data_IF_953740034232
#
_entry.id   IF_953740034232
#
_cell.length_a   1.000
_cell.length_b   1.000
_cell.length_c   1.000
_cell.angle_alpha   90.00
_cell.angle_beta   90.00
_cell.angle_gamma   90.00
#
_symmetry.space_group_name_H-M   'P 1'
#
loop_
_entity.id
_entity.type
_entity.pdbx_description
1 polymer ?
#
# COMPACT_ATOMS: atom_id res chain seq x y z
N UNK A 1 -23.33 -8.82 -12.26
CA UNK A 1 -22.52 -8.92 -10.80
C UNK A 1 -21.18 -8.67 -10.86
N UNK A 2 -20.14 -7.96 -10.79
CA UNK A 2 -19.18 -7.65 -11.03
C UNK A 2 -18.26 -8.27 -10.19
N UNK A 3 -17.16 -9.37 -10.54
CA UNK A 3 -15.96 -9.42 -9.65
C UNK A 3 -15.32 -8.99 -9.80
N UNK A 4 -15.08 -7.68 -8.78
CA UNK A 4 -13.95 -7.13 -8.63
C UNK A 4 -12.58 -7.52 -8.55
N UNK A 5 -11.93 -7.78 -9.21
CA UNK A 5 -10.74 -8.51 -9.80
C UNK A 5 -9.88 -8.02 -8.56
N UNK A 6 -9.59 -9.36 -7.56
CA UNK A 6 -8.74 -9.08 -6.93
C UNK A 6 -7.42 -9.29 -7.28
N UNK A 7 -6.35 -8.59 -6.77
CA UNK A 7 -4.84 -9.23 -6.76
C UNK A 7 -3.94 -9.81 -5.78
N UNK A 8 -3.27 -10.78 -5.99
CA UNK A 8 -2.45 -11.34 -5.04
C UNK A 8 -1.35 -10.99 -4.62
N UNK A 9 -0.38 -10.42 -3.69
CA UNK A 9 0.56 -9.95 -3.44
C UNK A 9 1.33 -11.23 -2.34
N UNK A 10 2.52 -11.24 -2.56
CA UNK A 10 3.04 -12.75 -1.14
C UNK A 10 4.02 -11.84 -1.07
N UNK A 11 4.55 -11.87 0.85
CA UNK A 11 5.76 -11.22 1.20
C UNK A 11 6.15 -9.18 0.75
N UNK A 12 4.74 -9.04 0.95
CA UNK A 12 4.56 -7.59 0.95
C UNK A 12 5.75 -6.83 1.99
N UNK A 13 6.10 -5.53 1.56
CA UNK A 13 5.86 -4.62 2.53
C UNK A 13 5.82 -3.15 2.05
N UNK A 14 4.82 -2.68 2.91
CA UNK A 14 3.63 -1.91 2.77
C UNK A 14 4.51 -0.59 3.44
N UNK A 15 4.29 0.55 3.07
CA UNK A 15 5.04 1.73 3.68
C UNK A 15 4.08 2.91 3.42
N UNK A 16 3.41 3.91 4.55
CA UNK A 16 2.94 4.98 4.38
C UNK A 16 3.50 5.83 5.05
N UNK A 17 3.09 7.04 5.06
CA UNK A 17 3.64 8.01 5.80
C UNK A 17 2.34 8.99 7.05
N UNK A 18 2.76 9.14 8.11
CA UNK A 18 1.64 9.67 8.75
C UNK A 18 2.21 10.88 9.27
N UNK A 19 1.02 11.93 9.07
CA UNK A 19 1.42 13.62 9.69
C UNK A 19 1.28 13.66 10.64
N UNK A 20 1.37 13.78 12.32
CA UNK A 20 0.64 14.05 13.11
C UNK A 20 0.00 15.29 13.09
N UNK A 21 -1.24 15.08 14.11
CA UNK A 21 -2.29 16.48 13.98
C UNK A 21 -1.74 17.21 15.01
N UNK A 22 -1.34 18.78 14.43
CA UNK A 22 -0.75 20.08 15.40
C UNK A 22 -0.15 20.35 14.56
N UNK A 23 0.26 22.17 15.14
CA UNK A 23 0.69 23.28 14.38
C UNK A 23 2.29 23.34 14.00
N UNK A 24 2.62 21.89 14.48
CA UNK A 24 4.45 21.58 14.35
C UNK A 24 4.16 19.62 13.74
N UNK A 25 2.97 18.98 13.41
CA UNK A 25 3.01 17.73 13.17
C UNK A 25 4.18 16.90 12.33
N UNK A 26 5.20 16.32 13.28
CA UNK A 26 5.95 15.54 12.43
C UNK A 26 5.69 14.40 11.81
N UNK A 27 6.29 14.12 10.75
CA UNK A 27 5.76 13.42 9.21
C UNK A 27 6.89 12.24 10.02
N UNK A 28 6.04 11.31 10.29
CA UNK A 28 6.91 10.12 9.90
C UNK A 28 6.93 8.69 9.57
N UNK A 29 7.81 8.34 8.57
CA UNK A 29 7.23 7.04 7.69
C UNK A 29 7.67 5.58 8.77
N UNK A 30 6.05 4.65 8.06
CA UNK A 30 6.19 3.31 9.19
C UNK A 30 6.03 2.26 7.77
N UNK A 31 6.53 1.84 7.71
CA UNK A 31 6.52 0.27 6.95
C UNK A 31 6.24 -0.89 8.15
N UNK A 32 5.98 -1.71 7.22
CA UNK A 32 5.10 -3.15 8.15
C UNK A 32 5.26 -4.66 6.73
N UNK A 33 5.60 -5.61 7.22
CA UNK A 33 6.25 -6.22 6.65
C UNK A 33 4.29 -7.30 6.03
N UNK A 34 3.72 -7.63 5.35
CA UNK A 34 2.59 -8.28 5.13
C UNK A 34 3.46 -9.49 4.56
N UNK A 35 3.44 -10.45 5.10
CA UNK A 35 3.15 -12.45 4.17
C UNK A 35 2.19 -12.58 2.98
N UNK A 36 0.76 -12.17 3.07
CA UNK A 36 0.14 -12.20 1.85
C UNK A 36 -0.88 -10.99 2.03
N UNK A 37 -0.79 -10.50 1.01
CA UNK A 37 -1.89 -8.63 0.86
C UNK A 37 -2.88 -8.83 -0.79
N UNK A 38 -4.18 -9.10 0.12
CA UNK A 38 -5.38 -9.11 -1.00
C UNK A 38 -5.85 -7.79 -1.43
N UNK A 39 -5.56 -7.26 -2.56
CA UNK A 39 -5.65 -5.76 -2.69
C UNK A 39 -7.28 -5.89 -3.80
N UNK A 40 -8.23 -5.15 -3.90
CA UNK A 40 -8.76 -5.11 -4.71
C UNK A 40 -8.70 -4.26 -5.88
N UNK A 41 -8.72 -4.21 -7.09
CA UNK A 41 -8.65 -3.58 -8.36
C UNK A 41 -8.88 -2.49 -8.30
N UNK A 42 -9.72 -1.58 -7.79
CA UNK A 42 -10.34 -0.20 -8.15
C UNK A 42 -9.45 0.81 -7.19
N UNK A 43 -8.75 0.04 -6.19
CA UNK A 43 -8.01 1.09 -4.75
C UNK A 43 -6.54 0.63 -5.54
N UNK A 44 -6.27 0.17 -6.83
CA UNK A 44 -4.50 0.32 -7.49
C UNK A 44 -4.81 1.50 -8.77
N UNK A 45 -3.82 2.40 -8.11
CA UNK A 45 -3.36 3.55 -9.21
C UNK A 45 -2.85 3.32 -10.33
N UNK A 46 -1.24 2.92 -9.53
CA UNK A 46 -0.31 2.63 -10.32
C UNK A 46 0.52 1.50 -10.23
N UNK A 47 0.94 0.70 -11.27
CA UNK A 47 1.50 -0.75 -11.29
C UNK A 47 3.13 -0.21 -12.12
N UNK A 48 4.24 -0.39 -11.02
CA UNK A 48 5.53 -0.31 -11.94
C UNK A 48 5.61 -1.74 -12.17
N UNK A 49 6.63 -2.02 -12.67
CA UNK A 49 7.86 -3.17 -12.86
C UNK A 49 9.13 -2.88 -12.90
N UNK A 50 9.94 -3.63 -11.54
CA UNK A 50 11.31 -3.21 -11.73
C UNK A 50 11.64 -3.97 -12.61
N UNK A 51 12.44 -2.74 -13.43
CA UNK A 51 13.24 -3.25 -14.39
C UNK A 51 14.64 -3.67 -14.23
N UNK A 52 15.13 -3.52 -13.09
CA UNK A 52 16.57 -4.15 -12.80
C UNK A 52 16.96 -5.78 -13.17
#
# INVERSE_FOLDING_TARGET
MAFSYVKVLENVKEMWTETQKGKNGKTVNKDRFISKMFLRGDSVILVLRNTA
#
